data_IF_059417445997
#
_entry.id   IF_059417445997
#
_cell.length_a   1.000
_cell.length_b   1.000
_cell.length_c   1.000
_cell.angle_alpha   90.00
_cell.angle_beta   90.00
_cell.angle_gamma   90.00
#
_symmetry.space_group_name_H-M   'P 1'
#
loop_
_entity.id
_entity.type
_entity.pdbx_description
1 polymer ?
#
# COMPACT_ATOMS: atom_id res chain seq x y z
N UNK A 1 26.04 0.33 -54.13
CA UNK A 1 25.19 -0.73 -53.29
C UNK A 1 25.92 -1.10 -52.12
N UNK A 2 27.15 -1.80 -52.53
CA UNK A 2 27.84 -2.37 -51.43
C UNK A 2 28.46 -1.90 -49.75
N UNK A 3 27.79 -0.26 -49.98
CA UNK A 3 28.08 0.57 -48.67
C UNK A 3 26.77 -0.28 -48.09
N UNK A 4 25.30 0.22 -48.64
CA UNK A 4 24.61 -0.10 -47.51
C UNK A 4 24.28 -1.92 -47.25
N UNK A 5 25.01 -2.39 -47.85
CA UNK A 5 25.12 -3.79 -47.20
C UNK A 5 25.72 -4.05 -46.00
N UNK A 6 27.24 -3.23 -46.28
CA UNK A 6 27.81 -3.13 -45.02
C UNK A 6 27.24 -2.40 -43.69
N UNK A 7 26.29 -1.44 -44.17
CA UNK A 7 25.89 -0.62 -42.66
C UNK A 7 24.81 -1.60 -42.46
N UNK A 8 24.02 -2.32 -43.57
CA UNK A 8 22.83 -2.82 -42.69
C UNK A 8 23.92 -4.14 -41.73
N UNK A 9 25.23 -5.01 -42.29
CA UNK A 9 25.10 -5.79 -41.33
C UNK A 9 25.79 -5.25 -40.32
N UNK A 10 26.62 -4.24 -40.15
CA UNK A 10 27.18 -3.14 -39.00
C UNK A 10 25.96 -2.78 -37.88
N UNK A 11 24.56 -2.29 -38.38
CA UNK A 11 23.38 -2.21 -37.53
C UNK A 11 22.83 -3.76 -37.08
N UNK A 12 22.86 -4.37 -37.87
CA UNK A 12 22.23 -5.96 -37.51
C UNK A 12 22.76 -6.37 -36.69
N UNK A 13 24.52 -6.50 -36.81
CA UNK A 13 24.94 -7.29 -35.54
C UNK A 13 25.19 -6.37 -34.16
N UNK A 14 25.31 -4.84 -34.46
CA UNK A 14 25.13 -3.94 -32.95
C UNK A 14 23.25 -4.21 -32.54
N UNK A 15 22.34 -4.69 -33.08
CA UNK A 15 21.02 -5.29 -32.66
C UNK A 15 20.95 -6.20 -32.41
N UNK A 16 22.10 -7.46 -32.33
CA UNK A 16 21.92 -8.43 -32.19
C UNK A 16 22.73 -8.84 -30.87
N UNK A 17 23.66 -8.03 -30.50
CA UNK A 17 24.45 -7.14 -29.39
C UNK A 17 23.81 -7.02 -28.34
N UNK A 18 23.28 -5.68 -28.39
CA UNK A 18 22.06 -5.46 -27.34
C UNK A 18 21.28 -6.33 -27.11
N UNK A 19 20.03 -6.87 -27.68
CA UNK A 19 19.66 -8.19 -27.81
C UNK A 19 19.97 -8.88 -26.96
N UNK A 20 21.61 -9.34 -27.13
CA UNK A 20 21.99 -10.73 -26.00
C UNK A 20 22.38 -9.89 -24.43
N UNK A 21 22.89 -8.37 -24.89
CA UNK A 21 23.34 -7.62 -23.49
C UNK A 21 21.68 -8.04 -22.51
N UNK A 22 20.68 -7.37 -22.67
CA UNK A 22 19.18 -7.05 -22.59
C UNK A 22 18.96 -8.84 -21.83
N UNK A 23 18.89 -9.52 -22.71
CA UNK A 23 18.85 -11.07 -22.80
C UNK A 23 19.73 -11.70 -21.09
N UNK A 24 20.57 -11.43 -20.61
CA UNK A 24 21.96 -11.67 -19.95
C UNK A 24 21.18 -10.69 -18.66
N UNK A 25 20.98 -9.56 -18.85
CA UNK A 25 20.88 -8.98 -17.63
C UNK A 25 18.93 -9.47 -16.82
N UNK A 26 17.83 -9.73 -18.04
CA UNK A 26 16.65 -10.88 -17.66
C UNK A 26 17.26 -12.15 -16.87
N UNK A 27 17.79 -12.68 -17.72
CA UNK A 27 18.46 -14.01 -16.39
C UNK A 27 19.36 -13.86 -14.89
N UNK A 28 20.17 -12.77 -15.67
CA UNK A 28 20.63 -12.56 -13.91
C UNK A 28 19.87 -11.94 -13.27
N UNK A 29 18.67 -11.31 -13.66
CA UNK A 29 17.74 -10.62 -12.43
C UNK A 29 16.79 -11.88 -11.43
N UNK A 30 16.35 -12.83 -12.76
CA UNK A 30 15.63 -14.05 -12.39
C UNK A 30 16.04 -15.55 -11.77
N UNK A 31 17.55 -15.26 -11.79
CA UNK A 31 18.45 -16.11 -11.09
C UNK A 31 19.23 -15.83 -10.12
N UNK A 32 19.08 -14.21 -9.56
CA UNK A 32 19.48 -13.37 -8.82
C UNK A 32 18.75 -13.95 -7.13
N UNK A 33 19.13 -14.26 -6.00
CA UNK A 33 19.41 -14.32 -5.28
C UNK A 33 19.70 -13.59 -4.15
N UNK A 34 18.89 -12.75 -3.12
CA UNK A 34 19.58 -11.65 -2.79
C UNK A 34 20.29 -12.58 -1.33
N UNK A 35 21.77 -12.09 -1.59
CA UNK A 35 22.87 -12.05 -0.33
C UNK A 35 22.03 -11.20 0.80
N UNK A 36 21.30 -11.86 1.45
CA UNK A 36 20.66 -11.79 2.87
C UNK A 36 21.32 -11.38 3.94
N UNK A 37 23.08 -11.22 4.16
CA UNK A 37 24.07 -10.93 4.50
C UNK A 37 24.28 -9.77 5.16
N UNK A 38 23.85 -8.83 4.60
CA UNK A 38 24.05 -7.34 4.69
C UNK A 38 23.13 -7.10 6.64
N UNK A 39 23.35 -7.59 7.70
CA UNK A 39 23.65 -7.07 9.07
C UNK A 39 22.28 -6.60 9.65
N UNK A 40 21.57 -7.78 10.06
CA UNK A 40 21.05 -7.37 11.31
C UNK A 40 21.09 -8.50 12.03
N UNK A 41 22.19 -8.62 13.13
CA UNK A 41 22.37 -9.58 14.14
C UNK A 41 21.05 -9.50 15.22
N UNK A 42 19.63 -10.44 14.70
CA UNK A 42 19.02 -10.65 15.67
C UNK A 42 19.28 -11.87 16.88
N UNK A 43 20.13 -11.39 17.65
CA UNK A 43 20.81 -11.86 19.01
C UNK A 43 18.84 -11.76 19.71
N UNK A 44 17.83 -12.29 19.79
CA UNK A 44 16.93 -12.19 20.01
C UNK A 44 15.75 -13.60 19.85
N UNK A 45 15.56 -14.34 20.50
CA UNK A 45 15.24 -15.47 20.63
C UNK A 45 13.93 -15.83 19.28
N UNK A 46 14.17 -16.85 18.94
CA UNK A 46 12.75 -17.43 18.16
C UNK A 46 11.14 -16.69 18.92
N UNK A 47 10.69 -15.90 19.38
CA UNK A 47 9.57 -15.34 19.00
C UNK A 47 9.08 -15.61 18.28
N UNK A 48 8.16 -16.44 17.25
CA UNK A 48 7.64 -16.28 16.01
C UNK A 48 7.05 -14.93 16.17
N UNK A 49 7.66 -14.38 14.66
CA UNK A 49 7.26 -12.96 13.69
C UNK A 49 5.66 -13.24 13.63
N UNK A 50 5.04 -12.63 14.98
CA UNK A 50 3.70 -12.00 14.99
C UNK A 50 3.83 -10.49 14.21
N UNK A 51 3.67 -11.20 12.68
CA UNK A 51 3.49 -9.99 11.93
C UNK A 51 2.21 -9.05 12.23
N UNK A 52 2.39 -7.97 13.10
CA UNK A 52 1.05 -7.35 13.38
C UNK A 52 0.69 -6.35 12.51
N UNK A 53 -0.83 -6.82 12.79
CA UNK A 53 -2.13 -6.76 11.85
C UNK A 53 -2.91 -5.68 12.59
N UNK A 54 -3.37 -4.50 11.75
CA UNK A 54 -4.55 -3.71 12.33
C UNK A 54 -5.62 -4.59 12.82
N UNK A 55 -6.02 -4.38 13.74
CA UNK A 55 -7.25 -4.61 14.40
C UNK A 55 -8.69 -4.50 14.12
N UNK A 56 -9.28 -5.78 13.52
CA UNK A 56 -10.85 -5.35 13.15
C UNK A 56 -11.40 -4.71 13.82
N UNK A 57 -11.87 -3.68 13.47
CA UNK A 57 -13.10 -3.11 14.10
C UNK A 57 -14.21 -3.17 14.39
N UNK A 58 -14.86 -3.82 13.71
CA UNK A 58 -16.31 -4.38 13.54
C UNK A 58 -15.90 -5.85 14.95
N UNK A 59 -15.45 -6.31 15.44
CA UNK A 59 -15.20 -7.31 15.79
C UNK A 59 -14.74 -6.98 17.18
N UNK A 60 -14.36 -5.70 17.40
CA UNK A 60 -13.71 -5.31 18.57
C UNK A 60 -15.05 -3.75 19.34
N UNK A 61 -15.83 -3.83 18.43
CA UNK A 61 -17.31 -3.09 18.95
C UNK A 61 -17.97 -2.82 20.10
N UNK A 62 -18.14 -4.39 20.53
CA UNK A 62 -18.76 -4.33 21.75
C UNK A 62 -17.55 -4.21 22.63
N UNK A 63 -16.53 -4.35 22.54
CA UNK A 63 -15.69 -4.32 23.71
C UNK A 63 -14.43 -2.90 23.87
N UNK A 64 -14.85 -1.73 22.86
CA UNK A 64 -14.48 -0.76 22.66
C UNK A 64 -14.68 -0.21 23.78
N UNK A 65 -13.76 0.97 24.51
CA UNK A 65 -14.20 1.97 25.33
C UNK A 65 -15.15 2.44 24.62
N UNK A 66 -15.56 3.46 25.41
CA UNK A 66 -16.85 4.47 24.77
C UNK A 66 -16.29 5.43 23.64
N UNK A 67 -15.09 6.11 24.31
CA UNK A 67 -14.59 7.38 23.16
C UNK A 67 -14.52 6.67 21.68
N UNK A 68 -13.74 5.66 22.10
CA UNK A 68 -12.89 4.75 20.83
C UNK A 68 -14.37 4.61 20.09
N UNK A 69 -15.25 3.59 20.46
CA UNK A 69 -16.50 3.60 19.96
C UNK A 69 -17.03 4.64 19.53
N UNK A 70 -17.21 5.70 19.83
CA UNK A 70 -17.41 6.98 19.80
C UNK A 70 -16.96 7.63 18.81
N UNK A 71 -15.56 7.43 19.04
CA UNK A 71 -14.91 8.02 17.39
C UNK A 71 -14.88 7.07 15.84
N UNK A 72 -14.98 5.81 16.27
CA UNK A 72 -15.81 5.02 15.36
C UNK A 72 -16.84 5.29 14.65
N UNK A 73 -17.47 5.58 15.08
CA UNK A 73 -18.98 6.10 14.56
C UNK A 73 -19.07 7.24 13.68
N UNK A 74 -17.97 8.37 14.21
CA UNK A 74 -17.86 9.89 13.79
C UNK A 74 -17.07 9.33 12.60
N UNK A 75 -16.48 8.65 12.73
CA UNK A 75 -15.88 8.31 10.98
C UNK A 75 -16.38 7.57 9.86
N UNK A 76 -17.22 6.53 10.95
CA UNK A 76 -17.84 5.80 9.52
C UNK A 76 -19.10 6.12 9.07
N UNK A 77 -19.72 6.44 9.57
CA UNK A 77 -20.93 7.50 9.47
C UNK A 77 -21.29 8.93 9.38
N UNK A 78 -20.31 9.66 9.65
CA UNK A 78 -20.14 10.98 9.62
C UNK A 78 -21.14 11.72 9.17
N UNK A 79 -21.87 11.59 7.94
CA UNK A 79 -23.08 12.62 7.44
C UNK A 79 -24.11 12.41 8.80
N UNK A 80 -24.15 10.83 9.37
CA UNK A 80 -25.63 10.87 10.22
C UNK A 80 -25.22 11.33 11.78
N UNK A 81 -23.71 11.35 11.90
CA UNK A 81 -23.68 12.04 13.12
C UNK A 81 -22.83 13.77 13.08
N UNK A 82 -22.46 13.77 12.26
CA UNK A 82 -21.86 15.11 12.29
C UNK A 82 -22.16 15.75 10.87
N UNK A 83 -22.66 15.98 9.85
CA UNK A 83 -23.29 16.09 8.73
C UNK A 83 -24.92 16.30 8.38
N UNK A 84 -25.19 16.66 7.55
CA UNK A 84 -26.88 17.10 6.90
C UNK A 84 -27.61 16.05 7.86
N UNK A 85 -26.95 15.13 8.01
CA UNK A 85 -28.19 13.67 8.81
C UNK A 85 -27.62 13.71 10.41
N UNK A 86 -27.42 14.99 10.96
CA UNK A 86 -27.37 14.74 12.65
C UNK A 86 -28.26 15.39 13.03
N UNK A 87 -28.94 14.56 13.95
CA UNK A 87 -29.88 15.10 14.57
C UNK A 87 -29.80 16.82 15.22
N UNK A 88 -28.98 17.12 15.91
CA UNK A 88 -28.96 18.19 16.45
C UNK A 88 -28.48 19.17 15.34
N UNK A 89 -28.63 20.80 14.66
CA UNK A 89 -28.02 21.44 14.29
C UNK A 89 -26.36 21.65 14.80
N UNK A 90 -26.55 22.06 16.25
CA UNK A 90 -25.17 22.16 16.57
C UNK A 90 -23.83 21.31 16.21
N UNK A 91 -24.13 19.83 15.96
CA UNK A 91 -23.34 18.84 15.61
C UNK A 91 -23.38 18.73 14.00
N UNK A 92 -23.74 19.63 12.96
CA UNK A 92 -23.35 19.76 11.76
C UNK A 92 -22.43 20.79 11.02
N UNK A 93 -21.26 19.61 11.50
CA UNK A 93 -20.11 20.62 10.63
C UNK A 93 -19.62 19.87 9.30
N UNK A 94 -20.15 19.04 8.53
CA UNK A 94 -19.95 18.77 7.20
C UNK A 94 -21.48 19.06 6.42
N UNK A 95 -20.94 19.83 5.54
CA UNK A 95 -22.06 20.34 4.52
C UNK A 95 -22.72 19.47 3.79
N UNK A 96 -22.32 18.10 3.64
CA UNK A 96 -22.36 16.76 2.33
C UNK A 96 -22.71 15.59 3.02
N UNK A 97 -22.87 14.92 2.44
CA UNK A 97 -23.35 12.96 2.86
C UNK A 97 -22.25 12.10 3.02
N UNK A 98 -21.26 12.68 2.49
CA UNK A 98 -19.87 12.04 2.84
C UNK A 98 -19.44 11.45 4.18
N UNK A 99 -18.73 10.29 4.27
CA UNK A 99 -18.07 9.67 5.79
C UNK A 99 -16.90 9.86 5.45
N UNK A 100 -15.70 9.97 6.30
CA UNK A 100 -14.04 9.84 6.14
C UNK A 100 -13.81 8.53 5.90
N UNK A 101 -14.51 7.36 6.45
CA UNK A 101 -14.70 6.37 5.31
C UNK A 101 -14.74 6.20 3.61
N UNK A 102 -15.35 6.85 3.00
CA UNK A 102 -15.48 6.67 2.14
C UNK A 102 -13.87 7.09 1.19
N UNK A 103 -13.20 7.82 1.48
CA UNK A 103 -11.89 7.31 0.92
C UNK A 103 -10.90 6.48 1.93
N UNK A 104 -10.91 7.37 3.29
CA UNK A 104 -10.12 6.23 4.56
C UNK A 104 -10.61 4.60 4.72
N UNK A 105 -9.98 3.79 3.51
CA UNK A 105 -10.61 2.64 3.43
C UNK A 105 -10.42 1.74 4.63
N UNK A 106 -11.55 0.65 5.24
CA UNK A 106 -11.40 -0.09 6.31
C UNK A 106 -11.28 0.86 7.77
N UNK A 107 -12.31 2.10 7.71
CA UNK A 107 -12.16 3.25 8.63
C UNK A 107 -10.88 3.25 8.94
N UNK A 108 -9.67 3.65 8.03
CA UNK A 108 -8.68 3.95 7.88
C UNK A 108 -7.96 3.01 8.67
N UNK A 109 -7.99 1.98 8.34
CA UNK A 109 -7.29 0.46 8.12
C UNK A 109 -6.24 -0.09 6.81
N UNK A 110 -7.13 0.46 6.19
CA UNK A 110 -6.23 -0.34 4.96
C UNK A 110 -5.03 0.45 4.29
N UNK A 111 -4.12 0.07 4.13
CA UNK A 111 -2.62 0.14 4.00
C UNK A 111 -2.52 0.91 1.91
N UNK A 112 -1.70 2.07 2.43
CA UNK A 112 -2.19 2.57 0.40
C UNK A 112 -3.46 3.37 0.34
N UNK A 113 -4.23 3.14 1.17
CA UNK A 113 -5.88 4.21 1.20
C UNK A 113 -6.13 4.94 1.94
N UNK A 114 -4.84 5.96 1.97
CA UNK A 114 -5.02 6.65 3.24
C UNK A 114 -5.45 6.37 4.43
N UNK A 115 -4.20 5.43 5.31
CA UNK A 115 -4.63 4.86 6.72
C UNK A 115 -4.02 5.69 7.99
N UNK A 116 -4.97 5.92 9.02
CA UNK A 116 -4.74 6.40 9.83
C UNK A 116 -3.65 5.91 11.07
N UNK A 117 -3.28 4.32 10.61
CA UNK A 117 -2.57 3.39 11.10
C UNK A 117 -1.27 2.60 10.55
N UNK A 118 -0.41 3.06 10.56
CA UNK A 118 0.90 2.35 9.93
C UNK A 118 1.76 3.68 8.84
N UNK A 119 2.71 3.55 8.83
CA UNK A 119 3.26 3.94 7.80
C UNK A 119 3.90 2.78 6.93
#
# INVERSE_FOLDING_TARGET
MSDLRILAKQLFRLFTIVFVLIGLIFIWLFTYEPNTSAGFSNEGGKEEEVVWQPKNPISEIENMPFEVKKGYYLISETSRYMGPGAAKTEDRYSGNNLACSNCHLQKGAQAGSGSWVGI
#
